data_IF_755621307946
#
_entry.id   IF_755621307946
#
_cell.length_a   1.000
_cell.length_b   1.000
_cell.length_c   1.000
_cell.angle_alpha   90.00
_cell.angle_beta   90.00
_cell.angle_gamma   90.00
#
_symmetry.space_group_name_H-M   'P 1'
#
loop_
_entity.id
_entity.type
_entity.pdbx_description
1 polymer ?
#
# COMPACT_ATOMS: atom_id res chain seq x y z
N UNK A 1 27.41 7.06 -10.57
CA UNK A 1 26.95 8.33 -9.36
C UNK A 1 26.00 7.14 -8.52
N UNK A 2 26.09 7.15 -6.64
CA UNK A 2 25.63 6.27 -6.20
C UNK A 2 24.27 6.24 -6.44
N UNK A 3 23.57 5.44 -5.64
CA UNK A 3 22.17 5.10 -5.66
C UNK A 3 21.01 5.55 -5.15
N UNK A 4 19.75 6.24 -4.89
CA UNK A 4 19.45 6.92 -3.94
C UNK A 4 18.81 5.28 -3.63
N UNK A 5 18.54 4.61 -2.19
CA UNK A 5 17.18 4.29 -1.52
C UNK A 5 16.09 3.83 -1.75
N UNK A 6 15.75 2.84 -1.93
CA UNK A 6 14.05 2.94 -1.95
C UNK A 6 12.95 2.96 -0.94
N UNK A 7 12.22 3.88 -0.76
CA UNK A 7 11.47 3.86 0.37
C UNK A 7 10.44 2.77 0.11
N UNK A 8 10.82 2.03 1.70
CA UNK A 8 10.12 0.82 1.70
C UNK A 8 9.42 1.30 3.22
N UNK A 9 8.42 0.93 3.31
CA UNK A 9 8.17 2.18 4.60
C UNK A 9 6.33 1.28 5.02
N UNK A 10 6.28 0.75 6.26
CA UNK A 10 5.30 0.01 6.13
C UNK A 10 3.74 0.60 6.03
N UNK A 11 2.72 0.01 6.15
CA UNK A 11 1.54 1.03 5.77
C UNK A 11 1.07 1.06 3.92
N UNK A 12 1.83 2.11 3.56
CA UNK A 12 2.05 3.27 2.77
C UNK A 12 1.45 2.55 1.21
N UNK A 13 0.74 3.13 0.40
CA UNK A 13 0.41 2.63 -0.51
C UNK A 13 1.56 3.07 -1.68
N UNK A 14 2.01 1.78 -2.50
CA UNK A 14 3.12 1.36 -3.22
C UNK A 14 2.43 1.13 -4.60
N UNK A 15 2.79 1.87 -5.76
CA UNK A 15 2.62 1.64 -7.27
C UNK A 15 3.63 1.07 -7.49
N UNK A 16 3.64 -0.28 -7.65
CA UNK A 16 4.87 -1.00 -8.22
C UNK A 16 4.99 -1.58 -9.88
N UNK A 17 5.97 -1.27 -10.43
CA UNK A 17 5.96 -1.54 -11.75
C UNK A 17 7.66 -2.11 -12.18
N UNK A 18 7.66 -3.43 -12.35
CA UNK A 18 8.88 -3.59 -13.83
C UNK A 18 8.71 -4.10 -15.20
N UNK A 19 9.92 -4.28 -15.96
CA UNK A 19 9.76 -4.50 -17.03
C UNK A 19 10.71 -5.64 -17.41
N UNK A 20 10.67 -6.11 -18.92
CA UNK A 20 11.75 -7.04 -18.88
C UNK A 20 12.45 -6.51 -19.77
N UNK A 21 14.01 -6.94 -19.80
CA UNK A 21 15.06 -5.99 -20.45
C UNK A 21 14.95 -5.86 -21.79
N UNK A 22 15.89 -4.86 -22.72
CA UNK A 22 14.77 -4.58 -23.96
C UNK A 22 13.45 -4.71 -24.37
N UNK A 23 12.43 -4.23 -23.25
CA UNK A 23 11.27 -4.44 -23.26
C UNK A 23 10.95 -6.21 -23.80
N UNK A 24 11.62 -6.92 -23.75
CA UNK A 24 11.39 -8.25 -24.26
C UNK A 24 10.22 -8.80 -23.42
N UNK A 25 9.27 -9.84 -23.91
CA UNK A 25 8.63 -10.64 -22.95
C UNK A 25 9.20 -11.21 -21.91
N UNK A 26 8.16 -11.13 -20.47
CA UNK A 26 8.71 -11.66 -19.07
C UNK A 26 7.61 -12.54 -18.76
N UNK A 27 6.57 -12.81 -19.94
CA UNK A 27 5.40 -13.69 -19.41
C UNK A 27 5.64 -14.28 -21.11
N UNK A 28 5.36 -15.38 -21.65
CA UNK A 28 5.69 -15.98 -22.72
C UNK A 28 4.13 -17.11 -23.25
N UNK A 29 4.18 -17.97 -22.22
CA UNK A 29 2.65 -18.70 -21.73
C UNK A 29 1.92 -18.55 -20.72
N UNK A 30 1.02 -19.39 -20.32
CA UNK A 30 -0.24 -19.35 -18.71
C UNK A 30 1.00 -20.01 -18.11
N UNK A 31 1.74 -20.63 -18.31
CA UNK A 31 2.75 -21.29 -16.96
C UNK A 31 3.52 -20.55 -16.50
N UNK A 32 3.78 -19.16 -17.18
CA UNK A 32 4.94 -17.94 -16.95
C UNK A 32 4.07 -16.85 -15.85
N UNK A 33 2.42 -16.91 -16.56
CA UNK A 33 1.49 -16.07 -15.38
C UNK A 33 1.64 -16.64 -14.48
N UNK A 34 1.00 -18.07 -13.87
CA UNK A 34 0.20 -18.33 -12.49
C UNK A 34 1.43 -18.78 -12.18
N UNK A 35 3.45 -19.08 -12.41
CA UNK A 35 4.30 -19.33 -11.61
C UNK A 35 4.35 -17.63 -11.46
N UNK A 36 4.49 -16.65 -11.91
CA UNK A 36 4.42 -15.96 -11.07
C UNK A 36 3.64 -15.27 -9.83
N UNK A 37 2.18 -15.69 -10.37
CA UNK A 37 0.77 -15.18 -9.63
C UNK A 37 1.12 -16.45 -8.13
N UNK A 38 1.50 -17.21 -8.13
CA UNK A 38 1.88 -18.50 -7.17
C UNK A 38 2.53 -18.02 -5.88
N UNK A 39 4.18 -17.35 -6.98
CA UNK A 39 5.26 -17.08 -6.18
C UNK A 39 4.92 -15.13 -5.23
N UNK A 40 3.45 -14.65 -6.19
CA UNK A 40 3.18 -13.36 -5.26
C UNK A 40 2.16 -14.21 -4.03
N UNK A 41 1.10 -14.97 -4.18
CA UNK A 41 0.70 -15.99 -3.33
C UNK A 41 1.55 -16.00 -1.82
N UNK A 42 2.36 -17.14 -2.12
CA UNK A 42 3.73 -17.77 -1.33
C UNK A 42 4.43 -16.91 -0.88
N UNK A 43 4.54 -15.25 -1.67
CA UNK A 43 5.25 -14.36 -0.75
C UNK A 43 4.87 -13.58 0.33
N UNK A 44 3.18 -13.07 -0.10
CA UNK A 44 2.29 -12.40 0.70
C UNK A 44 2.27 -13.11 1.81
N UNK A 45 2.35 -14.45 2.31
CA UNK A 45 2.02 -15.23 3.31
C UNK A 45 2.67 -14.98 4.26
N UNK A 46 4.27 -14.70 3.75
CA UNK A 46 5.63 -14.25 4.37
C UNK A 46 6.02 -13.02 4.94
N UNK A 47 5.48 -11.86 3.63
CA UNK A 47 5.37 -10.85 4.11
C UNK A 47 3.77 -9.86 3.20
N UNK A 48 3.72 -9.82 4.31
CA UNK A 48 1.95 -9.65 4.75
C UNK A 48 1.65 -7.91 4.11
N UNK A 49 0.88 -7.77 3.56
CA UNK A 49 0.36 -7.01 2.28
C UNK A 49 -1.00 -7.19 1.82
N UNK A 50 -1.77 -5.66 1.47
CA UNK A 50 -3.10 -6.26 0.65
C UNK A 50 -2.81 -5.66 -0.79
N UNK A 51 -2.82 -6.41 -1.37
CA UNK A 51 -3.07 -6.40 -3.15
C UNK A 51 -3.94 -5.67 -3.22
N UNK A 52 -4.09 -4.35 -4.02
CA UNK A 52 -5.50 -3.97 -3.81
C UNK A 52 -5.51 -4.21 -5.97
N UNK A 53 -5.03 -3.57 -6.63
CA UNK A 53 -5.00 -3.84 -8.13
C UNK A 53 -3.60 -4.61 -8.56
N UNK A 54 -3.91 -4.99 -9.60
CA UNK A 54 -2.44 -6.04 -10.39
C UNK A 54 -3.28 -5.33 -11.64
N UNK A 55 -1.84 -6.01 -12.69
CA UNK A 55 -1.96 -6.52 -14.29
C UNK A 55 -0.65 -6.86 -14.87
N UNK A 56 -0.48 -8.54 -15.48
CA UNK A 56 0.33 -8.70 -16.08
C UNK A 56 0.21 -8.34 -17.12
N UNK A 57 1.35 -7.81 -18.38
CA UNK A 57 1.58 -7.77 -19.33
C UNK A 57 2.47 -7.97 -20.07
N UNK A 58 2.75 -8.73 -21.14
CA UNK A 58 3.81 -9.56 -21.48
C UNK A 58 4.87 -9.40 -21.41
N UNK A 59 5.35 -8.10 -21.30
CA UNK A 59 6.70 -7.56 -21.20
C UNK A 59 6.90 -6.62 -19.71
N UNK A 60 5.98 -6.59 -18.82
CA UNK A 60 5.79 -5.94 -17.94
C UNK A 60 4.60 -6.32 -16.89
N UNK A 61 4.79 -6.10 -15.33
CA UNK A 61 3.96 -5.98 -14.50
C UNK A 61 3.71 -4.75 -13.99
N UNK A 62 2.54 -4.20 -13.39
CA UNK A 62 1.94 -3.32 -12.08
C UNK A 62 1.23 -4.09 -11.17
N UNK A 63 1.15 -3.61 -9.95
CA UNK A 63 1.07 -3.93 -8.75
C UNK A 63 0.43 -2.71 -7.70
N UNK A 64 -0.55 -2.63 -7.38
CA UNK A 64 -0.81 -1.79 -6.51
C UNK A 64 -1.00 -2.52 -5.09
N UNK A 65 0.10 -2.19 -3.91
CA UNK A 65 0.21 -2.91 -2.80
C UNK A 65 0.09 -1.92 -1.24
N UNK A 66 -0.40 -2.03 -0.33
CA UNK A 66 -0.91 -1.50 0.65
C UNK A 66 0.42 -2.46 1.68
N UNK A 67 1.30 -1.78 2.23
CA UNK A 67 2.19 -2.53 2.92
C UNK A 67 2.39 -3.26 4.03
N UNK A 68 2.55 -4.07 4.42
CA UNK A 68 2.50 -4.89 6.20
C UNK A 68 3.95 -4.33 6.42
N UNK A 69 4.05 -4.66 8.00
CA UNK A 69 5.47 -4.26 8.50
C UNK A 69 6.67 -4.49 8.02
N UNK A 70 7.20 -5.81 7.20
CA UNK A 70 7.97 -6.49 6.51
C UNK A 70 8.29 -5.20 5.51
N UNK A 71 7.67 -4.61 4.98
CA UNK A 71 7.46 -3.59 3.81
C UNK A 71 7.31 -4.26 2.28
N UNK A 72 7.49 -4.06 1.05
CA UNK A 72 7.42 -4.29 -0.13
C UNK A 72 8.63 -5.23 -0.89
N UNK A 73 10.11 -4.72 -0.51
CA UNK A 73 11.09 -5.28 -0.83
C UNK A 73 11.43 -6.54 -0.11
N UNK A 74 11.22 -6.87 0.42
CA UNK A 74 11.56 -8.20 0.96
C UNK A 74 10.14 -9.14 0.12
N UNK A 75 9.51 -8.74 -0.39
CA UNK A 75 8.01 -9.68 -1.21
C UNK A 75 8.79 -9.64 -2.09
N UNK A 76 8.98 -8.33 -2.86
CA UNK A 76 9.27 -7.90 -4.26
C UNK A 76 10.35 -8.78 -4.63
N UNK A 77 11.75 -9.07 -3.91
CA UNK A 77 12.78 -9.54 -3.71
C UNK A 77 12.87 -10.90 -4.31
N UNK A 78 11.85 -11.51 -3.23
CA UNK A 78 11.16 -12.98 -3.41
C UNK A 78 10.75 -13.95 -4.95
N UNK A 79 9.47 -12.72 -4.68
CA UNK A 79 9.13 -12.98 -6.06
C UNK A 79 9.84 -12.91 -7.34
N UNK A 80 10.23 -11.73 -7.71
CA UNK A 80 11.22 -11.40 -8.66
C UNK A 80 12.27 -12.40 -8.79
N UNK A 81 13.20 -12.97 -7.89
CA UNK A 81 14.18 -13.10 -8.12
C UNK A 81 14.13 -15.00 -8.28
N UNK A 82 12.94 -15.41 -7.25
CA UNK A 82 12.39 -16.75 -7.71
C UNK A 82 11.74 -17.04 -8.78
N UNK A 83 10.97 -15.60 -9.61
CA UNK A 83 10.75 -15.95 -11.32
C UNK A 83 11.87 -15.80 -12.01
N UNK A 84 12.27 -14.81 -12.00
CA UNK A 84 13.83 -14.84 -12.88
C UNK A 84 14.50 -16.09 -13.24
N UNK A 85 14.75 -16.81 -12.16
CA UNK A 85 15.19 -17.65 -12.07
C UNK A 85 14.42 -19.05 -12.85
N UNK A 86 13.27 -19.23 -12.34
CA UNK A 86 12.13 -20.41 -13.19
C UNK A 86 12.13 -20.32 -14.39
N UNK A 87 11.99 -18.99 -14.95
CA UNK A 87 11.50 -18.53 -16.26
C UNK A 87 12.91 -18.54 -17.36
N UNK A 88 14.23 -18.74 -16.66
CA UNK A 88 15.16 -18.85 -17.30
C UNK A 88 15.88 -20.11 -17.74
N UNK A 89 15.07 -20.91 -16.50
CA UNK A 89 15.30 -22.47 -16.89
C UNK A 89 14.14 -22.99 -17.75
N UNK A 90 12.98 -22.45 -17.61
CA UNK A 90 12.04 -23.22 -18.81
C UNK A 90 12.35 -22.42 -20.01
N UNK A 91 13.02 -21.50 -20.53
CA UNK A 91 13.22 -20.80 -21.64
C UNK A 91 14.77 -20.77 -22.25
N UNK A 92 15.52 -21.88 -21.41
CA UNK A 92 16.82 -22.69 -21.67
C UNK A 92 17.67 -21.10 -21.74
N UNK A 93 17.10 -19.69 -20.97
CA UNK A 93 18.05 -18.17 -20.93
C UNK A 93 18.80 -18.09 -20.33
N UNK A 94 19.79 -17.70 -20.61
CA UNK A 94 21.35 -16.84 -19.22
C UNK A 94 20.79 -15.36 -19.20
N UNK A 95 21.37 -14.48 -18.21
CA UNK A 95 21.15 -13.51 -17.98
C UNK A 95 20.05 -12.65 -17.00
N UNK A 96 20.37 -11.71 -17.24
CA UNK A 96 18.85 -10.95 -16.44
C UNK A 96 17.40 -11.08 -16.98
N UNK A 97 16.72 -10.88 -16.88
CA UNK A 97 15.04 -10.84 -17.03
C UNK A 97 14.32 -9.59 -17.10
N UNK A 98 14.56 -9.27 -16.01
CA UNK A 98 14.01 -7.84 -16.33
C UNK A 98 15.07 -6.73 -16.30
N UNK A 99 15.15 -5.79 -16.47
CA UNK A 99 16.17 -4.55 -17.34
C UNK A 99 16.28 -3.97 -16.34
N UNK A 100 15.96 -4.16 -14.84
CA UNK A 100 16.42 -2.90 -13.62
C UNK A 100 15.91 -3.51 -12.93
N UNK A 101 16.28 -2.76 -11.48
CA UNK A 101 15.19 -2.93 -10.77
C UNK A 101 13.84 -2.78 -10.24
N UNK A 102 12.85 -3.11 -9.96
CA UNK A 102 11.57 -3.27 -9.78
C UNK A 102 11.62 -0.95 -9.44
N UNK A 103 10.77 -0.05 -10.13
CA UNK A 103 10.02 0.98 -9.79
C UNK A 103 9.12 0.47 -8.75
N UNK A 104 9.32 1.80 -7.84
CA UNK A 104 8.10 1.51 -6.47
C UNK A 104 7.93 2.96 -6.67
N UNK A 105 6.64 3.56 -6.46
CA UNK A 105 5.98 5.04 -6.23
C UNK A 105 5.62 4.47 -4.90
N UNK A 106 5.77 5.24 -4.08
CA UNK A 106 5.27 5.98 -2.79
C UNK A 106 3.55 6.75 -3.14
N UNK A 107 2.68 6.41 -2.72
CA UNK A 107 1.10 6.91 -3.24
C UNK A 107 0.20 7.54 -1.86
N UNK A 108 -0.15 8.72 -1.70
CA UNK A 108 -1.43 8.86 -0.93
C UNK A 108 -2.44 8.26 -1.28
N UNK A 109 -2.87 7.81 -0.15
CA UNK A 109 -4.00 6.61 -0.28
C UNK A 109 -5.30 7.37 -1.43
N UNK A 110 -5.76 8.52 -0.57
CA UNK A 110 -6.53 9.55 -0.91
C UNK A 110 -5.93 10.73 -1.74
N UNK A 111 -5.95 10.91 -2.85
CA UNK A 111 -7.01 10.67 -3.71
C UNK A 111 -6.70 9.61 -4.77
N UNK A 112 -5.53 9.04 -4.39
CA UNK A 112 -4.71 8.25 -5.80
C UNK A 112 -5.12 6.74 -5.89
N UNK A 113 -5.77 6.26 -4.68
CA UNK A 113 -6.18 4.44 -5.07
C UNK A 113 -6.95 4.40 -5.78
N UNK A 114 -8.06 4.93 -6.07
CA UNK A 114 -9.34 4.20 -6.91
C UNK A 114 -8.81 4.81 -8.36
N UNK A 115 -8.19 6.11 -8.72
CA UNK A 115 -7.54 6.13 -10.19
C UNK A 115 -6.16 5.31 -10.30
N UNK A 116 -5.38 4.56 -9.18
CA UNK A 116 -4.36 3.66 -9.61
C UNK A 116 -4.72 2.53 -9.80
N UNK A 117 -6.08 1.72 -9.06
CA UNK A 117 -6.71 0.63 -9.41
C UNK A 117 -7.04 0.70 -10.55
N UNK A 118 -7.87 1.98 -11.22
CA UNK A 118 -8.09 2.00 -12.76
C UNK A 118 -7.35 2.04 -13.75
N UNK A 119 -6.41 2.57 -13.56
CA UNK A 119 -5.04 2.85 -14.31
C UNK A 119 -4.40 1.41 -14.42
N UNK A 120 -3.99 0.36 -13.33
CA UNK A 120 -3.78 -0.67 -13.67
C UNK A 120 -4.09 -1.52 -14.18
N UNK A 121 -5.41 -1.80 -13.83
CA UNK A 121 -6.74 -2.62 -14.41
C UNK A 121 -7.12 -2.46 -16.33
N UNK A 122 -6.96 -1.16 -16.38
CA UNK A 122 -7.00 -0.85 -17.68
C UNK A 122 -5.64 -0.92 -18.26
N UNK A 123 -4.48 -1.55 -17.74
CA UNK A 123 -2.90 -1.62 -18.74
C UNK A 123 -3.81 -3.23 -19.86
N UNK A 124 -4.36 -3.69 -19.68
CA UNK A 124 -4.41 -4.63 -20.83
C UNK A 124 -5.54 -4.34 -21.65
N UNK A 125 -6.24 -3.80 -21.82
CA UNK A 125 -6.89 -2.64 -22.73
C UNK A 125 -5.58 -1.97 -23.16
N UNK A 126 -5.66 -0.75 -22.89
CA UNK A 126 -4.92 -0.08 -23.09
C UNK A 126 -2.87 -0.25 -24.14
N UNK A 127 -2.57 -1.66 -23.56
CA UNK A 127 -1.69 -2.30 -24.35
C UNK A 127 -2.12 -3.02 -25.21
N UNK A 128 -2.98 -3.22 -25.45
CA UNK A 128 -4.26 -4.31 -26.98
C UNK A 128 -3.84 -5.77 -26.75
N UNK A 129 -3.40 -6.22 -25.60
CA UNK A 129 -3.68 -7.30 -25.06
C UNK A 129 -4.98 -8.28 -25.02
N UNK A 130 -6.26 -6.95 -24.59
CA UNK A 130 -7.64 -7.84 -24.94
C UNK A 130 -8.04 -6.49 -25.81
N UNK A 131 -9.38 -6.38 -26.25
CA UNK A 131 -10.31 -5.56 -27.11
C UNK A 131 -10.95 -4.93 -26.66
N UNK A 132 -11.31 -4.98 -26.06
CA UNK A 132 -13.00 -4.29 -25.06
C UNK A 132 -12.55 -4.67 -23.65
N UNK A 133 -13.79 -3.86 -22.65
CA UNK A 133 -14.19 -3.86 -21.50
C UNK A 133 -14.52 -5.54 -20.88
N UNK A 134 -15.59 -6.42 -21.88
CA UNK A 134 -15.82 -7.40 -21.55
C UNK A 134 -14.57 -8.85 -22.00
N UNK A 135 -13.60 -8.21 -22.63
CA UNK A 135 -12.80 -9.17 -22.73
C UNK A 135 -11.90 -8.56 -21.05
N UNK A 136 -12.22 -7.47 -21.12
CA UNK A 136 -11.30 -7.57 -19.77
C UNK A 136 -11.66 -7.83 -18.52
N UNK A 137 -12.69 -8.15 -18.64
CA UNK A 137 -13.65 -8.80 -17.40
C UNK A 137 -13.13 -10.32 -17.51
N UNK A 138 -12.75 -10.55 -18.31
CA UNK A 138 -12.73 -12.09 -18.52
C UNK A 138 -10.89 -12.65 -18.30
N UNK A 139 -10.48 -11.57 -18.32
CA UNK A 139 -9.02 -11.44 -18.10
C UNK A 139 -7.87 -12.12 -17.18
N UNK A 140 -7.49 -13.21 -17.78
CA UNK A 140 -6.98 -13.99 -16.34
C UNK A 140 -6.19 -13.71 -15.38
N UNK A 141 -5.28 -12.34 -16.26
CA UNK A 141 -3.90 -12.27 -15.27
C UNK A 141 -3.92 -10.15 -15.34
N UNK A 142 -5.20 -9.86 -14.88
CA UNK A 142 -5.69 -8.67 -14.13
C UNK A 142 -6.46 -8.66 -12.72
N UNK A 143 -6.06 -7.99 -11.80
CA UNK A 143 -7.17 -8.03 -10.70
C UNK A 143 -8.36 -7.23 -10.94
N UNK A 144 -8.94 -7.01 -12.19
CA UNK A 144 -10.02 -6.37 -12.49
C UNK A 144 -10.86 -7.79 -12.54
N UNK A 145 -10.81 -8.73 -13.24
CA UNK A 145 -11.34 -10.23 -13.28
C UNK A 145 -11.40 -10.20 -12.05
N UNK A 146 -11.06 -10.39 -10.64
CA UNK A 146 -11.09 -11.12 -9.39
C UNK A 146 -12.36 -9.67 -8.81
N UNK A 147 -11.84 -8.78 -8.76
CA UNK A 147 -12.94 -7.53 -8.22
C UNK A 147 -14.81 -7.51 -9.08
N UNK A 148 -14.69 -8.25 -10.43
CA UNK A 148 -15.65 -8.63 -11.01
C UNK A 148 -16.11 -9.92 -10.65
N UNK A 149 -15.47 -10.64 -9.95
CA UNK A 149 -16.13 -11.85 -9.31
C UNK A 149 -15.61 -13.29 -10.61
N UNK A 150 -15.51 -13.16 -11.63
CA UNK A 150 -15.15 -14.09 -13.07
C UNK A 150 -13.97 -15.34 -12.23
N UNK A 151 -13.02 -14.36 -11.82
CA UNK A 151 -11.67 -15.43 -11.57
C UNK A 151 -11.60 -15.01 -9.59
N UNK A 152 -10.94 -16.07 -9.15
CA UNK A 152 -10.90 -16.37 -7.62
C UNK A 152 -9.08 -15.50 -7.50
N UNK A 153 -8.66 -15.14 -6.62
CA UNK A 153 -7.28 -15.00 -5.88
C UNK A 153 -7.25 -13.98 -4.63
N UNK A 154 -7.70 -15.30 -3.68
CA UNK A 154 -8.23 -14.94 -2.45
C UNK A 154 -6.99 -13.86 -1.55
N UNK A 155 -5.45 -13.72 -1.98
CA UNK A 155 -5.00 -12.55 -1.28
C UNK A 155 -5.48 -11.35 -1.70
N UNK A 156 -5.96 -11.02 -3.10
CA UNK A 156 -6.17 -9.57 -3.09
C UNK A 156 -7.56 -9.11 -2.35
N UNK A 157 -7.37 -8.17 -2.08
CA UNK A 157 -8.45 -7.24 -0.84
C UNK A 157 -9.32 -6.47 -1.98
N UNK A 158 -9.98 -7.53 -2.83
CA UNK A 158 -10.98 -7.42 -3.63
C UNK A 158 -12.77 -6.92 -2.75
N UNK A 159 -12.92 -6.78 -1.02
CA UNK A 159 -13.74 -5.92 -0.69
C UNK A 159 -13.12 -4.74 -0.15
N UNK A 160 -11.97 -4.12 0.24
CA UNK A 160 -11.51 -2.94 0.48
C UNK A 160 -12.16 -2.26 -0.75
N UNK A 161 -11.56 -2.64 -2.09
CA UNK A 161 -11.41 -2.21 -3.73
C UNK A 161 -12.78 -1.44 -3.59
N UNK A 162 -14.04 -2.95 -3.10
CA UNK A 162 -16.08 -2.94 -3.71
C UNK A 162 -16.08 -1.69 -2.70
N UNK A 163 -15.89 -1.98 -1.24
CA UNK A 163 -16.57 -0.93 -0.31
C UNK A 163 -15.91 0.63 -0.31
N UNK A 164 -15.41 0.90 -1.57
CA UNK A 164 -15.33 2.38 -1.53
C UNK A 164 -16.35 2.94 -2.67
N UNK A 165 -17.07 1.69 -2.95
CA UNK A 165 -18.41 1.89 -3.82
C UNK A 165 -19.42 1.96 -3.67
N UNK A 166 -19.86 0.78 -2.68
CA UNK A 166 -20.94 0.27 -1.98
C UNK A 166 -21.05 -0.56 -0.78
N UNK A 167 -21.91 -1.00 0.06
CA UNK A 167 -22.41 -1.47 1.01
C UNK A 167 -22.70 -2.86 0.33
N UNK A 168 -23.50 -2.83 -0.92
CA UNK A 168 -23.78 -3.82 -1.60
C UNK A 168 -23.28 -4.56 -2.28
N UNK A 169 -22.63 -5.83 -2.97
CA UNK A 169 -21.46 -6.33 -3.56
C UNK A 169 -21.82 -6.35 -5.30
N UNK A 170 -23.17 -6.38 -5.32
CA UNK A 170 -23.80 -6.95 -6.87
C UNK A 170 -24.06 -4.90 -7.44
N UNK A 171 -23.78 -4.10 -6.00
CA UNK A 171 -24.09 -2.52 -6.79
C UNK A 171 -22.41 -1.86 -6.61
N UNK A 172 -22.06 -2.68 -6.09
CA UNK A 172 -20.48 -2.29 -5.64
C UNK A 172 -20.00 -2.65 -7.07
N UNK A 173 -19.88 -3.54 -7.44
CA UNK A 173 -19.34 -4.14 -8.82
C UNK A 173 -20.08 -3.26 -10.03
N UNK A 174 -20.63 -2.60 -10.09
CA UNK A 174 -21.50 -2.10 -11.13
C UNK A 174 -21.05 -0.98 -11.38
N UNK A 175 -20.72 0.08 -10.11
CA UNK A 175 -20.19 1.24 -9.96
C UNK A 175 -19.17 1.69 -10.48
N UNK A 176 -17.84 0.05 -9.69
CA UNK A 176 -16.78 -0.42 -9.76
C UNK A 176 -16.41 -0.19 -11.71
N UNK A 177 -17.60 -1.19 -12.23
CA UNK A 177 -17.33 -1.08 -13.69
C UNK A 177 -17.37 -0.28 -14.68
N UNK A 178 -18.64 0.65 -14.30
CA UNK A 178 -18.60 1.85 -15.10
C UNK A 178 -17.71 2.90 -14.56
N UNK A 179 -16.62 2.84 -13.41
CA UNK A 179 -15.67 3.98 -13.36
C UNK A 179 -14.67 3.78 -13.86
N UNK A 180 -14.50 2.22 -13.94
CA UNK A 180 -13.46 1.84 -14.80
C UNK A 180 -13.36 2.11 -16.48
N UNK A 181 -15.25 1.55 -16.96
CA UNK A 181 -14.90 2.34 -18.49
C UNK A 181 -14.92 3.39 -18.51
N UNK A 182 -15.40 4.70 -17.76
CA UNK A 182 -15.00 6.03 -17.85
C UNK A 182 -13.31 6.72 -17.65
N UNK A 183 -12.65 5.53 -17.77
CA UNK A 183 -11.28 5.38 -17.35
C UNK A 183 -10.06 5.30 -18.81
N UNK A 184 -11.51 4.99 -19.70
CA UNK A 184 -11.00 4.51 -20.85
C UNK A 184 -10.98 5.53 -22.22
N UNK A 185 -11.51 6.49 -21.83
CA UNK A 185 -11.73 7.88 -22.63
C UNK A 185 -10.21 8.70 -21.81
N UNK A 186 -9.67 8.37 -20.89
CA UNK A 186 -8.53 9.40 -20.49
C UNK A 186 -7.42 8.81 -21.33
N UNK A 187 -7.28 8.14 -22.06
CA UNK A 187 -5.89 7.45 -22.81
C UNK A 187 -4.94 7.11 -21.97
N UNK A 188 -3.71 7.91 -21.74
CA UNK A 188 -2.16 7.23 -21.54
C UNK A 188 -2.50 8.42 -20.56
N UNK A 189 -1.69 8.46 -18.99
CA UNK A 189 -2.48 8.80 -17.50
C UNK A 189 -0.53 8.67 -17.41
N UNK A 190 0.54 9.64 -17.70
CA UNK A 190 2.10 9.76 -17.37
C UNK A 190 2.35 10.26 -16.00
N UNK A 191 1.06 10.88 -15.58
CA UNK A 191 1.05 11.39 -14.03
C UNK A 191 1.16 10.15 -12.78
N UNK A 192 0.43 9.01 -12.91
CA UNK A 192 0.54 7.73 -12.64
C UNK A 192 1.65 6.87 -12.68
N UNK A 193 2.31 6.99 -13.40
CA UNK A 193 3.57 6.37 -13.57
C UNK A 193 4.71 7.38 -12.48
N UNK A 194 4.61 7.81 -11.78
CA UNK A 194 5.51 8.33 -11.09
C UNK A 194 6.89 9.36 -11.85
N UNK A 195 7.07 10.80 -11.28
CA UNK A 195 7.78 11.19 -11.92
C UNK A 195 7.63 13.00 -11.56
N UNK A 196 6.53 13.19 -10.72
CA UNK A 196 6.45 14.43 -10.11
C UNK A 196 5.27 15.72 -10.85
N UNK A 197 5.47 17.02 -10.91
CA UNK A 197 5.11 17.73 -11.12
C UNK A 197 5.58 18.41 -13.40
N UNK A 198 6.98 17.95 -12.63
CA UNK A 198 7.92 17.83 -14.26
C UNK A 198 7.26 17.47 -15.13
N UNK A 199 6.01 16.63 -14.77
CA UNK A 199 5.40 15.94 -16.02
C UNK A 199 3.32 16.42 -16.42
N UNK A 200 2.90 16.30 -14.88
CA UNK A 200 1.57 16.68 -14.76
C UNK A 200 1.44 18.37 -15.12
N UNK A 201 2.54 19.34 -14.63
CA UNK A 201 2.39 20.52 -14.88
C UNK A 201 3.25 21.06 -16.44
N UNK A 202 3.20 20.46 -17.41
CA UNK A 202 3.78 21.16 -18.71
C UNK A 202 5.62 20.93 -18.54
N UNK A 203 6.31 20.23 -18.25
CA UNK A 203 7.53 20.04 -18.67
C UNK A 203 8.52 21.31 -17.35
N UNK A 204 10.07 21.33 -17.34
CA UNK A 204 10.54 22.37 -17.03
C UNK A 204 10.23 23.73 -17.34
N UNK A 205 9.57 24.50 -18.61
CA UNK A 205 9.09 25.64 -19.00
C UNK A 205 8.49 26.19 -18.27
N UNK A 206 7.56 25.36 -17.68
CA UNK A 206 6.51 25.65 -16.97
C UNK A 206 6.65 26.28 -16.12
N UNK A 207 8.03 26.19 -15.34
CA UNK A 207 8.54 26.32 -13.78
C UNK A 207 9.06 27.58 -13.72
N UNK A 208 9.66 28.02 -14.71
CA UNK A 208 9.87 29.41 -15.23
C UNK A 208 9.19 30.36 -14.96
N UNK A 209 9.37 31.01 -13.86
CA UNK A 209 8.55 32.03 -12.77
C UNK A 209 7.95 32.26 -12.20
N UNK A 210 8.08 31.00 -11.16
CA UNK A 210 6.82 31.07 -9.90
C UNK A 210 8.16 31.22 -8.97
N UNK A 211 7.71 31.98 -7.41
CA UNK A 211 8.34 32.18 -6.89
C UNK A 211 9.11 31.45 -5.86
N UNK A 212 9.64 31.85 -5.12
CA UNK A 212 10.81 31.18 -4.22
C UNK A 212 9.87 30.48 -3.25
N UNK A 213 8.77 31.79 -2.76
CA UNK A 213 8.10 30.52 -1.74
C UNK A 213 6.95 29.81 -2.12
N UNK A 214 6.53 29.27 -3.42
CA UNK A 214 5.92 28.39 -4.25
C UNK A 214 6.58 26.98 -4.47
N UNK A 215 7.23 26.66 -3.43
CA UNK A 215 8.48 25.44 -3.69
C UNK A 215 7.62 24.43 -3.05
N UNK A 216 6.69 23.54 -3.31
CA UNK A 216 5.93 22.49 -3.13
C UNK A 216 7.16 21.44 -3.32
N UNK A 217 7.43 20.15 -1.79
CA UNK A 217 8.11 19.21 -1.89
C UNK A 217 8.19 18.29 -3.08
N UNK A 218 9.07 17.90 -3.61
CA UNK A 218 8.97 17.25 -4.49
C UNK A 218 10.20 16.06 -4.84
N UNK A 219 9.55 14.69 -5.01
CA UNK A 219 10.35 13.61 -4.92
C UNK A 219 9.60 12.83 -6.09
N UNK A 220 10.72 11.92 -6.80
CA UNK A 220 9.95 11.13 -8.40
C UNK A 220 9.70 9.88 -7.50
N UNK A 221 10.06 9.40 -6.67
CA UNK A 221 9.34 8.26 -5.79
C UNK A 221 8.19 8.45 -4.84
N UNK A 222 7.64 9.15 -5.41
CA UNK A 222 6.32 9.97 -4.08
C UNK A 222 5.26 10.62 -5.49
N UNK A 223 4.08 9.92 -5.34
CA UNK A 223 2.50 10.70 -5.64
C UNK A 223 1.74 10.83 -4.74
N UNK A 224 1.98 12.65 -4.13
CA UNK A 224 1.02 12.48 -2.72
C UNK A 224 0.63 14.62 -3.64
N UNK A 225 -0.07 15.15 -2.49
CA UNK A 225 0.73 16.95 -2.32
C UNK A 225 2.07 17.19 -1.62
N UNK A 226 2.27 18.37 -1.43
CA UNK A 226 4.07 18.51 -0.69
C UNK A 226 3.60 18.43 0.82
N UNK A 227 2.97 18.08 1.62
CA UNK A 227 2.86 17.80 2.72
C UNK A 227 2.56 16.64 2.85
N UNK A 228 2.75 15.16 1.98
CA UNK A 228 2.93 14.03 2.04
C UNK A 228 4.12 13.86 1.28
N UNK A 229 4.99 14.65 0.37
CA UNK A 229 6.48 14.08 0.04
C UNK A 229 7.36 14.91 1.25
N UNK A 230 7.04 15.98 1.92
CA UNK A 230 7.55 16.16 3.21
C UNK A 230 7.42 15.10 4.16
N UNK A 231 6.55 14.36 4.51
CA UNK A 231 6.08 13.38 5.72
C UNK A 231 6.89 12.12 5.30
N UNK A 232 6.74 11.58 4.02
CA UNK A 232 7.84 10.53 3.21
C UNK A 232 9.11 10.51 3.03
N UNK A 233 9.25 12.18 2.87
CA UNK A 233 11.08 11.97 3.21
C UNK A 233 11.21 12.38 4.47
N UNK A 234 10.63 12.96 5.58
CA UNK A 234 11.04 12.63 6.96
C UNK A 234 11.07 11.01 7.13
N UNK A 235 10.35 10.18 6.89
CA UNK A 235 10.08 8.61 7.11
C UNK A 235 11.23 7.93 6.60
N UNK A 236 11.99 8.88 5.92
CA UNK A 236 13.26 8.41 4.94
C UNK A 236 14.85 8.27 5.32
N UNK A 237 14.78 9.96 6.03
CA UNK A 237 16.22 10.58 6.22
C UNK A 237 16.25 10.26 7.76
N UNK A 238 14.83 10.87 8.73
CA UNK A 238 14.58 9.73 10.60
C UNK A 238 14.48 8.51 9.82
N UNK A 239 15.39 8.10 10.27
CA UNK A 239 15.09 6.15 10.49
C UNK A 239 14.03 5.64 11.62
N UNK A 240 13.40 6.33 11.23
CA UNK A 240 11.58 5.86 12.49
C UNK A 240 11.19 5.17 11.79
N UNK A 241 10.93 4.22 11.03
CA UNK A 241 9.71 3.25 10.29
C UNK A 241 8.54 2.60 11.06
N UNK A 242 8.39 3.35 11.96
CA UNK A 242 6.94 3.27 12.87
C UNK A 242 6.06 4.40 12.67
N UNK A 243 6.04 5.34 11.92
CA UNK A 243 5.27 6.17 11.63
C UNK A 243 4.29 6.53 10.73
N UNK A 244 3.85 5.37 9.79
CA UNK A 244 3.32 5.20 8.46
C UNK A 244 2.29 4.38 8.21
N UNK A 245 2.06 2.95 8.29
CA UNK A 245 0.91 2.20 8.30
C UNK A 245 -0.10 2.14 9.54
N UNK A 246 -0.02 3.42 10.10
CA UNK A 246 -0.24 3.85 11.07
C UNK A 246 -1.33 5.29 11.62
N UNK A 247 -0.91 6.03 10.49
CA UNK A 247 -1.46 7.20 9.57
C UNK A 247 -2.90 7.27 8.67
N UNK A 248 -2.56 5.50 8.16
CA UNK A 248 -2.80 5.38 6.78
C UNK A 248 -4.81 4.98 6.81
N UNK A 249 -5.17 4.77 7.94
CA UNK A 249 -6.56 4.58 7.94
C UNK A 249 -7.01 5.98 8.40
N UNK A 250 -6.93 6.87 8.61
CA UNK A 250 -7.38 8.34 9.10
C UNK A 250 -8.15 7.69 10.96
N UNK A 251 -7.61 6.83 10.94
CA UNK A 251 -7.80 6.32 12.63
C UNK A 251 -6.90 7.17 13.25
N UNK A 252 -7.59 8.18 13.97
CA UNK A 252 -6.58 9.20 15.17
C UNK A 252 -6.83 8.24 16.46
N UNK A 253 -5.56 8.95 17.39
CA UNK A 253 -5.41 8.44 18.84
C UNK A 253 -6.89 8.48 19.06
N UNK A 254 -7.59 9.46 19.13
CA UNK A 254 -9.09 9.51 20.13
C UNK A 254 -10.04 8.41 19.85
N UNK A 255 -9.69 8.16 18.56
CA UNK A 255 -10.68 7.29 18.19
C UNK A 255 -10.41 5.45 17.69
N UNK A 256 -8.85 5.15 18.46
CA UNK A 256 -8.80 4.00 18.99
C UNK A 256 -8.87 4.15 21.03
N UNK A 257 -8.51 5.54 21.27
CA UNK A 257 -8.97 5.32 23.44
C UNK A 257 -10.67 5.42 22.68
N UNK A 258 -11.53 5.67 21.93
CA UNK A 258 -12.64 5.30 22.29
C UNK A 258 -13.36 3.51 22.30
N UNK A 259 -12.95 3.31 21.31
CA UNK A 259 -13.06 1.50 21.18
C UNK A 259 -12.30 0.93 21.94
N UNK A 260 -11.09 1.47 22.33
CA UNK A 260 -10.69 0.64 23.81
C UNK A 260 -11.18 1.04 25.08
N UNK A 261 -11.79 2.11 25.27
CA UNK A 261 -12.51 2.37 26.47
C UNK A 261 -14.09 1.33 26.50
N UNK A 262 -14.37 1.61 25.30
CA UNK A 262 -15.70 0.93 25.27
C UNK A 262 -15.74 -0.72 25.13
N UNK A 263 -14.41 -1.28 24.97
CA UNK A 263 -14.09 -2.76 25.21
C UNK A 263 -13.68 -3.19 26.89
N UNK A 264 -13.00 -1.89 27.26
CA UNK A 264 -12.55 -2.35 28.74
C UNK A 264 -13.89 -1.25 29.70
N UNK A 265 -14.68 -1.54 29.16
CA UNK A 265 -16.00 -0.67 30.08
C UNK A 265 -15.46 0.75 31.12
N UNK A 266 -14.90 1.49 30.52
CA UNK A 266 -14.38 2.65 31.13
C UNK A 266 -15.26 3.80 30.21
N UNK A 267 -14.72 4.76 31.07
CA UNK A 267 -14.81 6.41 30.00
C UNK A 267 -13.54 6.77 29.27
N UNK A 268 -13.89 6.66 28.15
CA UNK A 268 -12.49 7.74 27.73
C UNK A 268 -11.61 8.19 27.84
N UNK A 269 -11.80 9.40 29.13
CA UNK A 269 -11.54 10.11 29.33
C UNK A 269 -10.12 9.63 30.50
N UNK A 270 -10.58 9.02 30.95
CA UNK A 270 -9.46 8.10 32.14
C UNK A 270 -8.41 7.23 31.54
N UNK A 271 -8.21 7.04 29.97
CA UNK A 271 -6.95 7.05 29.60
C UNK A 271 -6.27 7.88 29.32
N UNK A 272 -6.31 8.96 29.68
CA UNK A 272 -5.42 10.55 29.87
C UNK A 272 -5.39 10.94 30.82
N UNK A 273 -6.02 10.48 32.31
CA UNK A 273 -6.27 10.95 33.92
C UNK A 273 -5.66 10.13 34.32
N UNK A 274 -4.63 10.80 35.29
CA UNK A 274 -4.13 9.57 36.49
C UNK A 274 -4.85 9.13 37.03
N UNK A 275 -4.69 6.92 37.01
CA UNK A 275 -5.40 6.38 37.86
C UNK A 275 -4.61 4.88 37.48
N UNK A 276 -5.27 4.33 38.85
CA UNK A 276 -4.41 2.65 38.76
C UNK A 276 -5.53 1.75 38.97
N UNK A 277 -6.68 2.10 38.25
CA UNK A 277 -8.01 1.20 38.37
C UNK A 277 -7.05 0.05 37.14
N UNK A 278 -7.48 -1.65 37.44
CA UNK A 278 -7.02 -2.48 36.55
C UNK A 278 -7.50 -2.13 34.77
N UNK A 279 -8.66 -2.01 34.55
CA UNK A 279 -8.89 -1.98 33.89
C UNK A 279 -8.66 -0.51 33.03
N UNK A 280 -8.59 0.43 33.79
CA UNK A 280 -8.01 1.90 32.87
C UNK A 280 -6.70 1.16 32.93
N UNK A 281 -5.41 0.53 33.20
CA UNK A 281 -3.91 -0.31 33.50
C UNK A 281 -4.05 -1.03 32.17
N UNK A 282 -5.07 -2.01 31.84
CA UNK A 282 -4.74 -2.54 30.57
C UNK A 282 -5.76 -2.08 29.40
N UNK A 283 -6.18 -0.94 29.58
CA UNK A 283 -6.78 -0.46 28.50
C UNK A 283 -5.35 0.76 28.04
N UNK A 284 -4.93 1.28 29.24
CA UNK A 284 -3.75 2.45 28.91
C UNK A 284 -2.79 1.56 27.78
N UNK A 285 -2.18 0.33 28.83
CA UNK A 285 -1.29 -0.75 28.01
C UNK A 285 -1.41 -0.92 26.65
N UNK A 286 -2.97 -1.47 26.53
CA UNK A 286 -3.39 -1.52 24.71
C UNK A 286 -2.91 -0.41 24.07
N UNK A 287 -3.91 0.90 24.54
CA UNK A 287 -3.55 2.08 24.05
C UNK A 287 -2.15 2.97 23.59
N UNK A 288 -0.83 2.44 24.71
CA UNK A 288 0.54 2.43 24.72
C UNK A 288 0.73 1.48 23.78
N UNK A 289 0.62 0.24 23.26
CA UNK A 289 0.43 -0.94 22.17
C UNK A 289 0.33 -0.53 21.25
N UNK A 290 -0.99 -0.17 20.83
CA UNK A 290 -1.58 0.05 19.41
C UNK A 290 -1.26 2.10 19.24
N UNK A 291 -1.00 2.62 20.10
CA UNK A 291 -0.09 3.59 19.88
C UNK A 291 1.17 3.78 19.84
N UNK A 292 2.05 3.13 20.18
CA UNK A 292 3.61 2.76 19.62
C UNK A 292 3.85 2.12 18.41
N UNK A 293 2.49 1.31 17.88
CA UNK A 293 2.68 0.62 16.49
C UNK A 293 1.51 0.52 15.48
N UNK A 294 0.40 1.40 15.66
CA UNK A 294 -0.47 1.27 14.97
C UNK A 294 -1.61 2.78 14.46
N UNK A 295 -1.72 3.80 14.60
CA UNK A 295 -0.89 4.91 15.10
C UNK A 295 0.45 6.02 14.82
N UNK A 296 1.42 5.44 16.13
CA UNK A 296 3.26 5.96 15.35
C UNK A 296 3.67 6.88 16.24
N UNK A 297 3.38 6.45 17.37
CA UNK A 297 3.88 7.83 18.36
C UNK A 297 4.90 6.86 19.62
N UNK A 298 5.72 7.81 19.51
CA UNK A 298 6.96 7.56 20.94
C UNK A 298 6.60 7.30 22.26
N UNK A 299 7.20 6.31 22.76
CA UNK A 299 6.78 5.94 24.14
C UNK A 299 6.56 6.86 25.29
N UNK A 300 7.37 7.61 24.99
CA UNK A 300 7.50 9.25 25.96
C UNK A 300 6.36 10.50 25.29
N UNK A 301 5.51 10.09 24.04
CA UNK A 301 4.70 10.85 23.86
C UNK A 301 3.14 10.25 24.66
N UNK A 302 3.19 8.77 24.20
CA UNK A 302 2.26 7.85 25.00
C UNK A 302 2.26 8.19 26.85
N UNK A 303 3.47 8.36 27.16
CA UNK A 303 3.64 8.17 28.77
C UNK A 303 2.79 9.64 29.06
N UNK A 304 3.23 10.92 28.48
CA UNK A 304 2.61 11.69 28.69
C UNK A 304 1.21 12.20 28.66
N UNK A 305 0.79 11.31 27.50
CA UNK A 305 -0.73 11.56 26.76
C UNK A 305 -1.94 10.33 27.88
N UNK A 306 -0.91 9.51 28.18
CA UNK A 306 -1.79 8.50 29.07
C UNK A 306 -1.29 8.85 30.31
N UNK A 307 -0.57 10.35 30.67
CA UNK A 307 0.01 10.39 32.10
C UNK A 307 0.66 9.51 33.07
N UNK A 308 1.47 8.47 32.48
CA UNK A 308 2.46 7.58 32.94
C UNK A 308 3.71 8.07 32.83
N UNK A 309 4.34 7.48 33.76
CA UNK A 309 5.53 7.84 33.96
C UNK A 309 6.72 7.25 32.72
N UNK A 310 7.73 7.69 32.01
CA UNK A 310 8.16 7.00 30.98
C UNK A 310 8.74 5.54 31.30
N UNK A 311 9.53 4.83 32.61
CA UNK A 311 9.54 3.70 32.89
C UNK A 311 8.29 2.83 33.03
N UNK A 312 7.01 3.48 33.51
CA UNK A 312 5.56 3.23 33.17
C UNK A 312 5.00 2.78 32.18
N UNK A 313 5.30 3.48 31.00
CA UNK A 313 4.67 3.08 29.73
C UNK A 313 5.91 2.16 29.06
N UNK A 314 6.75 2.28 29.18
CA UNK A 314 7.42 1.07 28.94
C UNK A 314 7.45 -0.58 29.38
N UNK A 315 7.14 -0.51 30.38
CA UNK A 315 6.40 -1.67 31.01
C UNK A 315 4.74 -1.87 30.21
N UNK A 316 3.90 -1.03 30.43
CA UNK A 316 2.60 -1.14 29.33
C UNK A 316 2.76 -1.62 28.41
N UNK A 317 3.66 -1.16 27.64
CA UNK A 317 3.66 -1.21 26.43
C UNK A 317 4.14 -2.95 26.02
N UNK A 318 4.90 -3.63 26.53
CA UNK A 318 5.35 -5.12 26.84
C UNK A 318 3.76 -5.62 26.95
N UNK A 319 3.49 -5.32 28.04
CA UNK A 319 1.57 -6.18 28.45
C UNK A 319 0.54 -5.46 27.48
N UNK A 320 1.09 -4.58 26.30
CA UNK A 320 -0.37 -4.17 25.47
C UNK A 320 0.02 -5.22 24.44
N UNK A 321 1.24 -5.82 24.07
CA UNK A 321 1.27 -6.99 23.30
C UNK A 321 0.26 -8.29 23.50
N UNK A 322 0.73 -8.26 25.33
CA UNK A 322 -0.04 -9.60 25.76
C UNK A 322 -2.12 -9.26 25.56
N UNK A 323 -2.55 -8.61 25.64
CA UNK A 323 -3.43 -7.70 25.90
C UNK A 323 -4.02 -7.77 24.02
N UNK A 324 -3.69 -7.78 23.43
CA UNK A 324 -3.77 -7.19 22.20
C UNK A 324 -4.05 -8.57 21.42
N UNK A 325 -3.21 -9.61 21.95
CA UNK A 325 -3.57 -11.17 21.64
C UNK A 325 -4.97 -11.59 22.05
N UNK A 326 -5.54 -10.88 22.88
CA UNK A 326 -6.65 -11.65 23.57
C UNK A 326 -7.61 -10.34 23.68
N UNK A 327 -7.53 -9.39 23.08
CA UNK A 327 -8.67 -8.31 22.78
C UNK A 327 -9.46 -9.00 21.63
N UNK A 328 -11.04 -8.07 21.64
CA UNK A 328 -11.72 -8.24 20.69
C UNK A 328 -11.71 -6.99 19.28
N UNK A 329 -11.06 -6.28 19.39
CA UNK A 329 -10.32 -5.50 18.75
C UNK A 329 -9.71 -5.57 17.36
N UNK A 330 -8.93 -7.04 17.74
CA UNK A 330 -7.59 -7.59 16.80
C UNK A 330 -8.66 -8.23 15.17
N UNK A 331 -10.23 -8.07 14.98
CA UNK A 331 -11.08 -8.70 14.23
C UNK A 331 -11.31 -7.24 13.44
N UNK A 332 -11.35 -5.89 14.19
CA UNK A 332 -11.56 -4.58 14.01
C UNK A 332 -11.30 -3.67 13.63
N UNK A 333 -9.54 -3.47 13.86
CA UNK A 333 -9.11 -2.62 13.79
C UNK A 333 -7.56 -3.04 12.99
#
# INVERSE_FOLDING_TARGET
MPRQARVNVPGFLYHIMARGIERRAIFVGAGDYEDFLERLAKGLERCPGQVLGWALMPNHFHLLVRAGGKGISSLMQRVMTGYAVSFNRRHRRAGHLFQNRYKSIVCEEEPYLLELVRYIHLNPLRGKVVKDLGALKSYPYSGHSVVMGTRKRPWQATEEVLGRFSKKEATARRLYERFVGEGIKAGRRPDLMGGGLIRSAGGLWAARGRSLSEREAYDERVLGGGGFVETVLKDVEGGDKRLAGYRQRGVRIETMAEEIAKEAGIPVKSLFERGRRESVSRGKALLIYLGVEHLGKAVREMAKLTRMSDPGASKALTRGAEFWETSRLKGKL
#
